data_IF_316504781882
#
_entry.id   IF_316504781882
#
_cell.length_a   1.000
_cell.length_b   1.000
_cell.length_c   1.000
_cell.angle_alpha   90.00
_cell.angle_beta   90.00
_cell.angle_gamma   90.00
#
_symmetry.space_group_name_H-M   'P 1'
#
loop_
_entity.id
_entity.type
_entity.pdbx_description
1 polymer ?
#
# COMPACT_ATOMS: atom_id res chain seq x y z
N UNK A 1 23.26 -10.73 -58.51
CA UNK A 1 22.89 -11.64 -57.59
C UNK A 1 23.56 -11.33 -56.24
N UNK A 2 22.51 -11.15 -55.46
CA UNK A 2 23.06 -10.30 -54.18
C UNK A 2 22.35 -11.01 -53.06
N UNK A 3 22.65 -11.92 -52.21
CA UNK A 3 22.20 -12.73 -50.78
C UNK A 3 22.32 -11.57 -50.01
N UNK A 4 20.72 -11.34 -49.56
CA UNK A 4 20.80 -10.55 -48.44
C UNK A 4 20.72 -11.22 -47.48
N UNK A 5 21.92 -11.04 -46.46
CA UNK A 5 21.67 -11.81 -45.12
C UNK A 5 20.76 -10.62 -44.05
N UNK A 6 20.05 -11.59 -43.84
CA UNK A 6 18.83 -10.81 -42.47
C UNK A 6 19.36 -11.25 -41.25
N UNK A 7 20.55 -9.90 -40.14
CA UNK A 7 20.71 -10.77 -38.86
C UNK A 7 19.57 -10.48 -37.97
N UNK A 8 18.40 -10.44 -37.97
CA UNK A 8 17.53 -10.33 -37.17
C UNK A 8 16.91 -11.65 -36.56
N UNK A 9 17.05 -12.65 -37.49
CA UNK A 9 16.84 -14.02 -37.58
C UNK A 9 17.56 -14.74 -36.97
N UNK A 10 19.13 -14.94 -36.94
CA UNK A 10 19.93 -15.59 -35.83
C UNK A 10 20.06 -14.95 -34.37
N UNK A 11 19.68 -13.78 -34.26
CA UNK A 11 19.76 -12.84 -33.02
C UNK A 11 18.55 -13.64 -32.17
N UNK A 12 16.99 -14.02 -32.59
CA UNK A 12 16.34 -14.74 -32.37
C UNK A 12 17.20 -16.06 -31.42
N UNK A 13 17.40 -16.82 -32.44
CA UNK A 13 18.20 -18.26 -31.99
C UNK A 13 18.52 -18.21 -30.68
N UNK A 14 19.88 -17.58 -30.45
CA UNK A 14 20.82 -17.11 -29.40
C UNK A 14 20.41 -16.45 -28.73
N UNK A 15 18.86 -15.85 -28.07
CA UNK A 15 18.23 -15.41 -27.18
C UNK A 15 17.08 -16.74 -26.87
N UNK A 16 17.61 -17.87 -26.97
CA UNK A 16 16.92 -19.16 -26.43
C UNK A 16 18.13 -19.01 -25.13
N UNK A 17 18.12 -18.25 -24.39
CA UNK A 17 19.19 -17.87 -23.10
C UNK A 17 18.53 -19.06 -22.22
N UNK A 18 18.89 -20.12 -22.10
CA UNK A 18 18.45 -21.28 -20.96
C UNK A 18 17.21 -20.59 -19.71
N UNK A 19 16.32 -20.45 -20.11
CA UNK A 19 15.20 -21.09 -19.44
C UNK A 19 15.61 -22.17 -18.62
N UNK A 20 15.83 -22.29 -17.40
CA UNK A 20 15.73 -23.63 -16.81
C UNK A 20 14.70 -23.74 -17.11
N UNK A 21 13.98 -25.20 -17.41
CA UNK A 21 12.81 -25.59 -17.47
C UNK A 21 11.95 -25.86 -16.17
N UNK A 22 11.64 -25.08 -15.49
CA UNK A 22 10.84 -25.83 -14.48
C UNK A 22 9.95 -26.88 -14.47
N UNK A 23 9.99 -27.97 -13.55
CA UNK A 23 10.11 -29.07 -14.10
C UNK A 23 8.81 -29.67 -12.93
N UNK A 24 8.47 -30.68 -12.94
CA UNK A 24 7.39 -31.25 -11.66
C UNK A 24 8.51 -31.93 -10.61
N UNK A 25 9.90 -31.94 -11.25
CA UNK A 25 11.25 -32.82 -10.45
C UNK A 25 11.43 -31.30 -9.36
N UNK A 26 10.95 -30.02 -9.43
CA UNK A 26 11.39 -29.01 -8.39
C UNK A 26 10.32 -28.58 -7.25
N UNK A 27 9.40 -29.57 -7.55
CA UNK A 27 8.03 -29.64 -6.09
C UNK A 27 8.39 -30.18 -5.09
N UNK A 28 8.47 -29.54 -3.63
CA UNK A 28 9.22 -30.57 -2.74
C UNK A 28 8.32 -31.42 -2.32
N UNK A 29 8.29 -32.37 -1.49
CA UNK A 29 8.12 -33.91 -1.53
C UNK A 29 6.49 -33.66 -0.73
N UNK A 30 6.48 -32.65 0.34
CA UNK A 30 5.58 -32.48 1.37
C UNK A 30 4.23 -31.98 0.05
N UNK A 31 3.81 -31.69 -0.67
CA UNK A 31 3.32 -30.95 -1.67
C UNK A 31 2.85 -31.69 -2.70
N UNK A 32 3.37 -33.05 -2.88
CA UNK A 32 2.51 -33.81 -3.90
C UNK A 32 1.51 -34.65 -3.51
N UNK A 33 1.09 -34.67 -1.95
CA UNK A 33 -0.24 -35.32 -1.51
C UNK A 33 -1.46 -34.23 -1.98
N UNK A 34 -1.28 -33.29 -2.09
CA UNK A 34 -2.33 -31.91 -2.18
C UNK A 34 -2.85 -32.20 -4.12
N UNK A 35 -1.78 -32.91 -4.59
CA UNK A 35 -2.47 -33.50 -6.09
C UNK A 35 -2.93 -34.94 -6.07
N UNK A 36 -3.10 -35.41 -5.18
CA UNK A 36 -3.72 -36.77 -5.40
C UNK A 36 -5.47 -37.09 -5.71
N UNK A 37 -5.73 -35.98 -4.64
CA UNK A 37 -6.76 -35.99 -5.37
C UNK A 37 -7.67 -35.88 -6.50
N UNK A 38 -6.49 -35.66 -7.87
CA UNK A 38 -7.27 -35.00 -9.12
C UNK A 38 -6.25 -36.13 -10.06
N UNK A 39 -6.54 -36.81 -10.70
CA UNK A 39 -6.26 -38.26 -11.13
C UNK A 39 -5.58 -37.53 -12.95
N UNK A 40 -4.41 -37.45 -13.52
CA UNK A 40 -4.07 -37.07 -14.61
C UNK A 40 -5.33 -37.20 -15.53
N UNK A 41 -6.01 -36.28 -16.90
CA UNK A 41 -6.32 -37.18 -17.90
C UNK A 41 -5.59 -36.49 -18.60
N UNK A 42 -4.78 -37.84 -20.11
CA UNK A 42 -4.84 -37.21 -21.18
C UNK A 42 -3.92 -36.21 -21.80
N UNK A 43 -3.46 -35.17 -21.14
CA UNK A 43 -2.65 -33.83 -21.68
C UNK A 43 -1.20 -33.50 -20.67
N UNK A 44 -0.16 -33.42 -21.69
CA UNK A 44 1.29 -33.69 -21.34
C UNK A 44 1.94 -32.93 -20.38
N UNK A 45 1.01 -32.80 -19.12
CA UNK A 45 1.85 -32.53 -17.71
C UNK A 45 0.65 -32.57 -16.97
N UNK A 46 1.17 -34.01 -16.41
CA UNK A 46 -0.09 -34.27 -14.96
C UNK A 46 -0.32 -33.08 -14.05
N UNK A 47 0.21 -32.15 -14.03
CA UNK A 47 -0.04 -31.26 -12.59
C UNK A 47 -1.10 -30.35 -12.65
N UNK A 48 -1.52 -29.87 -14.36
CA UNK A 48 -2.36 -28.57 -14.55
C UNK A 48 -3.38 -28.90 -15.37
N UNK A 49 -4.76 -28.83 -14.97
CA UNK A 49 -5.78 -28.93 -15.49
C UNK A 49 -6.88 -27.92 -15.69
N UNK A 50 -6.66 -26.82 -14.54
CA UNK A 50 -7.28 -26.02 -14.37
C UNK A 50 -7.58 -24.74 -15.06
N UNK A 51 -8.65 -23.57 -15.79
CA UNK A 51 -8.34 -22.28 -16.15
C UNK A 51 -8.36 -21.71 -14.82
N UNK A 52 -6.68 -21.39 -14.61
CA UNK A 52 -5.98 -20.70 -14.71
C UNK A 52 -5.92 -19.57 -13.64
N UNK A 53 -7.06 -19.27 -12.80
CA UNK A 53 -7.06 -18.56 -11.19
C UNK A 53 -7.96 -19.25 -10.26
N UNK A 54 -8.94 -19.00 -10.58
CA UNK A 54 -9.97 -19.78 -9.17
C UNK A 54 -9.95 -20.89 -8.40
N UNK A 55 -8.95 -21.82 -9.12
CA UNK A 55 -8.66 -23.41 -8.52
C UNK A 55 -7.70 -22.99 -7.33
N UNK A 56 -6.29 -22.21 -8.04
CA UNK A 56 -5.05 -21.95 -7.10
C UNK A 56 -5.33 -21.14 -5.74
N UNK A 57 -5.72 -20.11 -5.93
CA UNK A 57 -6.20 -19.57 -4.32
C UNK A 57 -7.26 -20.47 -3.43
N UNK A 58 -8.08 -21.28 -4.05
CA UNK A 58 -8.58 -21.99 -3.45
C UNK A 58 -8.72 -23.44 -2.96
N UNK A 59 -7.79 -23.97 -3.65
CA UNK A 59 -7.64 -25.45 -3.49
C UNK A 59 -6.26 -25.38 -3.37
N UNK A 60 -5.15 -25.39 -3.99
CA UNK A 60 -4.00 -25.37 -4.10
C UNK A 60 -3.16 -24.45 -2.74
N UNK A 61 -3.55 -23.42 -2.43
CA UNK A 61 -3.07 -22.54 -1.36
C UNK A 61 -3.08 -22.87 0.13
N UNK A 62 -4.48 -23.65 0.58
CA UNK A 62 -4.74 -24.26 1.60
C UNK A 62 -4.03 -25.50 1.72
N UNK A 63 -3.78 -26.41 0.48
CA UNK A 63 -3.60 -27.68 1.00
C UNK A 63 -2.07 -27.24 1.26
N UNK A 64 -1.05 -26.62 0.53
CA UNK A 64 0.10 -26.36 0.65
C UNK A 64 0.56 -26.14 1.88
N UNK A 65 0.03 -24.69 2.50
CA UNK A 65 0.02 -24.55 3.68
C UNK A 65 -0.15 -25.48 4.53
N UNK A 66 -1.00 -26.22 4.87
CA UNK A 66 -1.14 -27.53 5.32
C UNK A 66 -0.79 -28.33 5.54
N UNK A 67 0.38 -28.88 4.65
CA UNK A 67 1.30 -29.99 4.32
C UNK A 67 3.06 -29.69 4.39
N UNK A 68 2.88 -28.34 3.91
CA UNK A 68 4.65 -27.88 4.10
C UNK A 68 5.24 -26.81 5.02
N UNK A 69 6.20 -26.48 5.02
CA UNK A 69 6.94 -25.44 5.93
C UNK A 69 6.04 -23.72 4.69
N UNK A 70 6.21 -22.67 5.38
CA UNK A 70 6.14 -21.28 4.89
C UNK A 70 6.57 -21.34 2.76
N UNK A 71 7.91 -21.38 3.52
CA UNK A 71 8.70 -21.80 1.96
C UNK A 71 8.62 -22.63 1.26
N UNK A 72 8.45 -24.11 1.67
CA UNK A 72 8.20 -24.86 0.67
C UNK A 72 6.77 -24.73 -0.25
N UNK A 73 5.52 -24.54 0.79
CA UNK A 73 4.60 -24.05 0.84
C UNK A 73 5.09 -22.76 -0.80
N UNK A 74 5.23 -21.93 -0.61
CA UNK A 74 5.42 -20.97 -1.36
C UNK A 74 6.45 -20.88 -2.68
N UNK A 75 7.07 -21.92 -2.43
CA UNK A 75 8.04 -22.85 -3.81
C UNK A 75 6.95 -23.36 -4.49
N UNK A 76 5.96 -24.25 -3.80
CA UNK A 76 5.20 -25.35 -4.66
C UNK A 76 4.52 -24.30 -5.18
N UNK A 77 3.95 -23.51 -4.90
CA UNK A 77 2.83 -22.40 -5.52
C UNK A 77 3.38 -21.57 -6.41
N UNK A 78 4.90 -21.20 -6.38
CA UNK A 78 5.34 -21.13 -7.92
C UNK A 78 5.96 -21.66 -9.08
N UNK A 79 6.19 -22.71 -8.22
CA UNK A 79 6.38 -24.27 -9.32
C UNK A 79 5.54 -24.25 -10.32
N UNK A 80 4.09 -24.52 -9.51
CA UNK A 80 2.87 -24.97 -9.80
C UNK A 80 2.34 -24.30 -10.84
N UNK A 81 1.98 -22.80 -10.61
CA UNK A 81 1.69 -21.64 -11.46
C UNK A 81 2.71 -21.33 -12.83
N UNK A 82 3.92 -21.53 -12.72
CA UNK A 82 4.84 -22.02 -14.10
C UNK A 82 4.17 -22.72 -14.74
N UNK A 83 4.20 -23.85 -14.09
CA UNK A 83 3.76 -24.84 -14.63
C UNK A 83 2.23 -24.96 -15.67
N UNK A 84 1.62 -24.62 -14.99
CA UNK A 84 0.08 -24.61 -15.15
C UNK A 84 -0.17 -23.36 -16.33
N UNK A 85 1.31 -22.42 -16.25
CA UNK A 85 0.90 -20.88 -17.12
C UNK A 85 -0.02 -19.53 -16.98
N UNK A 86 -0.55 -19.97 -15.11
CA UNK A 86 -0.54 -18.56 -14.16
C UNK A 86 -0.32 -17.31 -14.63
N UNK A 87 -1.14 -16.34 -15.15
CA UNK A 87 -0.52 -15.00 -15.80
C UNK A 87 -0.02 -14.43 -14.45
N UNK A 88 1.03 -14.05 -14.77
CA UNK A 88 1.63 -13.13 -13.36
C UNK A 88 1.18 -11.92 -12.95
N UNK A 89 0.59 -11.57 -12.23
CA UNK A 89 -0.24 -10.28 -11.76
C UNK A 89 1.00 -9.37 -11.32
N UNK A 90 1.43 -8.64 -12.00
CA UNK A 90 2.61 -7.42 -11.04
C UNK A 90 1.65 -6.19 -11.29
N UNK A 91 1.38 -5.54 -10.12
CA UNK A 91 0.76 -4.13 -10.26
C UNK A 91 2.06 -3.35 -9.57
N UNK A 92 2.79 -3.72 -9.11
CA UNK A 92 4.09 -3.89 -8.57
C UNK A 92 4.13 -1.54 -9.06
N UNK A 93 4.57 -1.92 -10.62
CA UNK A 93 5.04 -0.84 -11.77
C UNK A 93 3.71 0.50 -11.67
N UNK A 94 2.38 0.19 -11.71
CA UNK A 94 1.77 1.07 -11.67
C UNK A 94 1.70 1.57 -10.18
N UNK A 95 1.93 0.55 -9.08
CA UNK A 95 1.74 1.34 -7.86
C UNK A 95 3.09 2.12 -7.66
N UNK A 96 4.39 2.46 -8.09
CA UNK A 96 5.71 3.43 -7.85
C UNK A 96 4.91 4.08 -8.53
N UNK A 97 4.55 4.49 -9.89
CA UNK A 97 4.32 5.12 -10.90
C UNK A 97 3.29 6.31 -10.63
N UNK A 98 2.24 5.59 -9.73
CA UNK A 98 1.13 6.47 -8.50
C UNK A 98 1.72 7.15 -7.36
N UNK A 99 2.31 6.45 -6.92
CA UNK A 99 3.03 7.33 -5.56
C UNK A 99 4.57 8.44 -5.92
N UNK A 100 5.11 8.10 -7.02
CA UNK A 100 6.00 8.90 -7.15
C UNK A 100 5.28 10.24 -8.05
N UNK A 101 3.78 10.17 -9.18
CA UNK A 101 3.41 11.21 -9.71
C UNK A 101 2.37 11.83 -8.52
N UNK A 102 1.94 11.43 -7.44
CA UNK A 102 1.03 11.58 -6.22
C UNK A 102 1.96 12.81 -5.45
N UNK A 103 3.08 12.59 -5.55
CA UNK A 103 4.09 12.76 -4.22
C UNK A 103 4.63 13.98 -4.97
N UNK A 104 5.31 13.98 -6.07
CA UNK A 104 5.50 15.19 -6.79
C UNK A 104 4.23 16.40 -7.16
N UNK A 105 3.50 15.78 -7.69
CA UNK A 105 1.96 16.85 -7.85
C UNK A 105 1.52 17.68 -6.39
N UNK A 106 1.34 17.05 -4.94
CA UNK A 106 1.07 17.53 -4.22
C UNK A 106 1.91 18.18 -3.64
N UNK A 107 3.89 17.79 -3.72
CA UNK A 107 5.12 18.41 -3.34
C UNK A 107 4.80 19.83 -4.02
N UNK A 108 4.62 19.96 -5.17
CA UNK A 108 4.45 21.21 -6.26
C UNK A 108 3.56 22.04 -5.92
N UNK A 109 2.44 21.42 -5.71
CA UNK A 109 1.23 22.40 -5.56
C UNK A 109 1.46 23.20 -3.93
N UNK A 110 1.58 22.13 -3.16
CA UNK A 110 2.05 22.51 -2.13
C UNK A 110 3.24 23.71 -1.71
N UNK A 111 4.26 23.75 -2.64
CA UNK A 111 5.40 24.36 -2.66
C UNK A 111 5.27 25.61 -3.21
N UNK A 112 4.30 25.50 -4.22
CA UNK A 112 3.50 26.82 -5.12
C UNK A 112 2.76 27.61 -3.64
N UNK A 113 2.11 27.45 -3.12
CA UNK A 113 1.10 28.19 -1.89
C UNK A 113 2.34 28.54 -0.71
N UNK A 114 3.15 27.63 -0.91
CA UNK A 114 3.74 28.14 0.44
C UNK A 114 4.93 29.57 0.19
N UNK A 115 4.93 28.95 -1.13
CA UNK A 115 6.12 30.48 -2.17
C UNK A 115 5.19 31.74 -2.07
N UNK A 116 3.71 31.44 -2.48
CA UNK A 116 2.98 32.64 -2.58
C UNK A 116 2.72 33.40 -1.57
N UNK A 117 2.51 32.54 -0.50
CA UNK A 117 2.04 33.03 1.11
C UNK A 117 3.78 33.61 1.17
N UNK A 118 4.65 33.31 1.58
CA UNK A 118 6.14 34.00 1.47
C UNK A 118 6.20 35.14 1.02
N UNK A 119 5.79 35.07 -0.39
CA UNK A 119 6.08 36.60 -1.03
C UNK A 119 4.71 37.75 -0.56
N UNK A 120 3.96 37.18 0.35
CA UNK A 120 2.66 37.95 0.82
C UNK A 120 1.52 37.86 -0.03
N UNK A 121 1.72 37.38 -1.70
CA UNK A 121 0.93 37.59 -2.17
C UNK A 121 -0.55 36.94 -2.20
N UNK A 122 -0.48 35.92 -1.22
CA UNK A 122 -1.67 35.17 -1.21
C UNK A 122 -1.95 35.12 0.40
N UNK A 123 -1.72 36.79 1.30
CA UNK A 123 -1.96 36.58 2.65
C UNK A 123 -1.13 35.98 4.15
N UNK A 124 -1.52 36.16 4.82
CA UNK A 124 -0.48 36.15 6.39
C UNK A 124 -0.56 34.33 6.25
N UNK A 125 0.60 33.71 6.76
CA UNK A 125 1.06 32.31 7.26
C UNK A 125 -0.18 32.01 8.39
N UNK A 126 -0.33 31.27 8.59
CA UNK A 126 -1.14 30.39 9.55
C UNK A 126 -1.07 29.57 9.86
N UNK A 127 -1.60 29.21 11.28
CA UNK A 127 -1.51 27.57 11.56
C UNK A 127 -1.36 26.60 10.58
N UNK A 128 -2.60 26.56 9.81
CA UNK A 128 -3.44 25.56 8.42
C UNK A 128 -1.38 25.29 7.40
N UNK A 129 -0.55 26.58 7.21
CA UNK A 129 0.10 26.31 6.22
C UNK A 129 1.49 25.56 7.26
N UNK A 130 1.71 25.73 8.40
CA UNK A 130 2.59 24.80 9.21
C UNK A 130 2.24 23.22 9.12
N UNK A 131 1.09 23.39 9.57
CA UNK A 131 0.44 21.72 9.61
C UNK A 131 0.56 20.90 8.33
N UNK A 132 0.07 21.46 6.84
CA UNK A 132 0.31 21.05 5.96
C UNK A 132 1.66 21.01 5.58
N UNK A 133 2.78 21.78 5.72
CA UNK A 133 4.36 21.30 5.06
C UNK A 133 4.69 20.21 6.21
N UNK A 134 4.24 20.09 7.59
CA UNK A 134 4.19 19.15 8.09
C UNK A 134 3.75 17.87 7.93
N UNK A 135 2.48 18.01 7.36
CA UNK A 135 1.64 16.58 6.55
C UNK A 135 2.95 16.10 5.24
N UNK A 136 3.06 17.13 4.58
CA UNK A 136 3.87 16.69 2.99
C UNK A 136 5.23 15.89 3.54
N UNK A 137 5.98 16.26 4.68
CA UNK A 137 7.79 15.75 5.34
C UNK A 137 7.21 14.63 5.48
N UNK A 138 6.37 14.36 6.55
CA UNK A 138 5.69 12.87 6.88
C UNK A 138 5.41 12.04 5.96
N UNK A 139 4.35 12.27 5.15
CA UNK A 139 4.10 11.74 4.04
C UNK A 139 5.19 11.18 2.94
N UNK A 140 6.03 12.25 2.81
CA UNK A 140 7.29 11.42 2.22
C UNK A 140 7.99 10.59 2.77
N UNK A 141 8.18 10.40 3.80
CA UNK A 141 8.50 8.38 4.45
C UNK A 141 7.77 7.47 4.43
N UNK A 142 6.35 7.79 4.02
CA UNK A 142 4.98 6.67 3.65
C UNK A 142 5.40 6.24 2.01
N UNK A 143 5.58 7.73 1.24
CA UNK A 143 5.96 7.61 -0.14
C UNK A 143 6.88 6.31 -0.71
N UNK A 144 8.19 6.91 0.00
CA UNK A 144 9.65 6.13 -0.16
C UNK A 144 9.53 4.87 0.69
N UNK A 145 8.65 4.65 1.35
CA UNK A 145 8.62 2.81 1.85
C UNK A 145 7.42 2.50 1.08
N UNK A 146 6.23 2.45 0.42
CA UNK A 146 5.65 1.86 -0.22
C UNK A 146 6.30 1.91 -1.92
N UNK A 147 7.25 3.02 -2.58
CA UNK A 147 7.91 2.47 -3.76
C UNK A 147 9.08 1.67 -3.22
N UNK A 148 9.54 1.84 -2.29
CA UNK A 148 10.49 0.61 -1.98
C UNK A 148 9.86 -0.91 -1.64
N UNK A 149 8.40 -1.01 -1.05
CA UNK A 149 7.82 -2.01 -0.93
C UNK A 149 7.68 -2.40 -2.60
N UNK A 150 6.61 -1.33 -3.27
CA UNK A 150 6.63 -1.84 -4.66
C UNK A 150 7.63 -2.17 -5.46
N UNK A 151 8.74 -2.01 -5.17
CA UNK A 151 10.65 -2.41 -5.63
C UNK A 151 10.80 -3.71 -5.23
N UNK A 152 10.28 -3.76 -3.93
CA UNK A 152 11.15 -5.23 -3.25
C UNK A 152 9.76 -6.66 -4.03
N UNK A 153 8.38 -6.12 -4.61
CA UNK A 153 7.90 -7.26 -5.06
C UNK A 153 6.04 -6.88 -4.81
N UNK A 154 6.32 -5.91 -3.75
CA UNK A 154 4.70 -5.73 -3.42
C UNK A 154 3.35 -5.26 -4.81
N UNK A 155 2.37 -6.12 -4.75
CA UNK A 155 1.86 -5.71 -5.71
C UNK A 155 2.25 -6.74 -6.92
N UNK A 156 2.46 -8.34 -6.57
CA UNK A 156 2.49 -9.59 -7.22
C UNK A 156 2.27 -10.48 -6.45
N UNK A 157 2.12 -11.18 -6.58
CA UNK A 157 1.80 -12.69 -5.83
C UNK A 157 2.87 -13.32 -5.00
N UNK A 158 2.47 -13.50 -3.87
CA UNK A 158 3.45 -13.91 -2.71
C UNK A 158 4.87 -14.83 -3.31
N UNK A 159 4.21 -16.02 -3.75
CA UNK A 159 5.20 -16.84 -4.20
C UNK A 159 6.21 -16.87 -5.32
N UNK A 160 6.11 -15.26 -6.05
CA UNK A 160 6.85 -14.64 -7.28
C UNK A 160 7.33 -13.95 -6.18
N UNK A 161 7.74 -13.63 -5.02
CA UNK A 161 8.26 -12.82 -4.33
C UNK A 161 10.07 -13.37 -4.10
N UNK A 162 11.24 -12.95 -4.36
CA UNK A 162 12.16 -14.06 -3.69
C UNK A 162 11.90 -13.79 -2.00
N UNK A 163 12.36 -14.80 -1.29
CA UNK A 163 12.75 -14.91 -0.25
C UNK A 163 13.19 -13.49 0.65
N UNK A 164 14.47 -13.31 0.28
CA UNK A 164 15.19 -12.34 0.85
C UNK A 164 14.87 -10.62 0.87
N UNK A 165 13.63 -10.82 -0.22
CA UNK A 165 12.79 -9.28 -0.03
C UNK A 165 11.30 -8.96 0.40
N UNK A 166 10.93 -10.22 1.13
CA UNK A 166 9.79 -10.67 2.10
C UNK A 166 10.08 -9.80 3.04
N UNK A 167 10.96 -10.07 4.24
CA UNK A 167 11.10 -9.29 5.11
C UNK A 167 11.95 -7.50 5.12
N UNK A 168 12.35 -7.16 3.46
CA UNK A 168 12.48 -5.91 3.53
C UNK A 168 10.91 -5.27 2.66
N UNK A 169 10.47 -5.81 2.28
CA UNK A 169 8.35 -5.26 2.19
C UNK A 169 7.80 -5.20 3.35
N UNK A 170 7.97 -6.39 4.48
CA UNK A 170 7.44 -5.86 5.74
C UNK A 170 8.37 -4.49 6.42
N UNK A 171 9.01 -4.52 6.21
CA UNK A 171 10.25 -3.87 6.99
C UNK A 171 9.72 -2.09 6.37
N UNK A 172 9.79 -1.92 4.77
CA UNK A 172 9.27 -0.66 4.61
C UNK A 172 7.77 -0.32 4.80
N UNK A 173 6.98 -1.78 4.83
CA UNK A 173 5.45 -1.31 5.02
C UNK A 173 5.31 -0.63 6.56
N UNK A 174 6.00 -1.29 7.90
CA UNK A 174 6.11 -0.95 8.80
C UNK A 174 6.76 0.40 8.76
N UNK A 175 7.62 0.91 8.33
CA UNK A 175 8.33 2.20 8.27
C UNK A 175 7.28 3.27 7.90
N UNK A 176 6.42 2.94 6.51
CA UNK A 176 5.08 3.35 5.80
C UNK A 176 4.20 4.10 6.59
N UNK A 177 3.95 2.62 7.66
CA UNK A 177 2.49 3.15 8.13
C UNK A 177 2.64 3.99 9.39
N UNK A 178 3.46 4.89 9.39
CA UNK A 178 3.73 5.83 10.83
C UNK A 178 3.56 7.09 10.15
N UNK A 179 4.23 7.20 8.73
CA UNK A 179 4.16 8.50 7.75
C UNK A 179 2.91 8.71 7.44
N UNK A 180 1.80 7.58 6.87
CA UNK A 180 0.86 7.70 6.97
C UNK A 180 -0.27 8.06 7.60
N UNK A 181 -0.47 7.61 8.67
CA UNK A 181 -1.10 7.83 9.90
C UNK A 181 -0.87 8.78 10.28
N UNK A 182 0.39 9.96 10.25
CA UNK A 182 0.72 11.21 10.72
C UNK A 182 0.02 11.66 9.75
N UNK A 183 0.22 11.65 8.63
CA UNK A 183 0.22 12.47 7.53
C UNK A 183 -1.48 12.82 7.72
N UNK A 184 -2.26 11.49 7.27
CA UNK A 184 -3.63 12.07 7.53
C UNK A 184 -3.96 12.84 8.75
N UNK A 185 -3.47 12.47 10.02
CA UNK A 185 -3.76 13.65 10.93
C UNK A 185 -3.41 15.17 10.82
N UNK A 186 -2.21 15.30 10.26
CA UNK A 186 -1.73 16.68 10.08
C UNK A 186 -3.01 17.41 8.95
N UNK A 187 -3.09 17.06 7.42
CA UNK A 187 -3.91 16.96 6.56
C UNK A 187 -4.80 17.42 7.12
N UNK A 188 -5.92 16.51 8.02
CA UNK A 188 -7.35 16.48 8.35
C UNK A 188 -7.06 18.32 9.58
N UNK A 189 -5.74 18.34 10.09
CA UNK A 189 -5.48 19.37 11.50
C UNK A 189 -5.53 20.87 10.45
N UNK A 190 -4.63 20.93 9.33
CA UNK A 190 -4.49 21.65 8.46
C UNK A 190 -6.06 22.16 7.84
N UNK A 191 -6.94 21.36 7.52
CA UNK A 191 -8.16 22.12 7.06
C UNK A 191 -8.32 22.37 7.79
N UNK A 192 -8.74 21.94 9.08
CA UNK A 192 -9.68 22.48 10.47
C UNK A 192 -8.71 23.71 10.69
N UNK A 193 -7.75 23.62 10.76
CA UNK A 193 -7.18 25.01 11.12
C UNK A 193 -7.73 26.07 10.40
N UNK A 194 -7.80 25.84 9.06
CA UNK A 194 -8.40 26.85 7.76
C UNK A 194 -9.93 27.30 8.35
N UNK A 195 -10.61 26.18 8.87
CA UNK A 195 -11.88 26.17 9.60
C UNK A 195 -11.99 27.36 10.52
N UNK A 196 -11.18 27.36 11.87
CA UNK A 196 -10.75 28.25 12.54
C UNK A 196 -10.61 29.75 11.92
N UNK A 197 -9.96 29.42 10.87
CA UNK A 197 -9.48 31.21 10.47
C UNK A 197 -10.51 31.68 9.36
N UNK A 198 -11.61 31.20 8.64
CA UNK A 198 -12.49 31.55 8.17
C UNK A 198 -13.89 31.79 9.07
N UNK A 199 -14.31 30.97 9.67
CA UNK A 199 -15.38 30.94 10.44
C UNK A 199 -15.03 31.55 11.93
N UNK A 200 -15.73 32.73 12.26
CA UNK A 200 -15.10 33.49 14.03
C UNK A 200 -16.50 33.17 14.47
N UNK A 201 -17.57 31.97 14.51
CA UNK A 201 -18.25 31.48 15.02
C UNK A 201 -17.86 31.01 16.06
N UNK A 202 -18.27 31.90 17.89
CA UNK A 202 -17.92 31.22 19.04
C UNK A 202 -18.24 29.45 19.05
N UNK A 203 -19.28 29.38 19.18
CA UNK A 203 -20.11 27.89 19.31
C UNK A 203 -19.34 26.87 18.20
N UNK A 204 -18.94 27.16 17.13
CA UNK A 204 -18.59 26.39 16.05
C UNK A 204 -16.65 26.34 16.26
N UNK A 205 -16.31 27.38 16.77
CA UNK A 205 -15.01 27.05 17.04
C UNK A 205 -14.62 25.94 18.37
N UNK A 206 -15.53 25.62 19.15
CA UNK A 206 -15.40 24.89 20.00
C UNK A 206 -15.14 23.62 19.39
N UNK A 207 -16.75 22.93 18.52
CA UNK A 207 -16.79 21.90 18.05
C UNK A 207 -15.45 21.26 17.02
N UNK A 208 -14.60 22.58 16.12
CA UNK A 208 -13.53 22.20 15.75
C UNK A 208 -12.50 22.19 16.25
N UNK A 209 -12.33 22.67 17.26
CA UNK A 209 -10.87 22.68 18.49
C UNK A 209 -11.35 21.03 19.21
N UNK A 210 -12.32 20.63 18.91
CA UNK A 210 -13.16 18.85 19.59
C UNK A 210 -12.35 18.45 18.72
N UNK A 211 -13.15 18.62 17.49
CA UNK A 211 -12.08 17.91 16.38
C UNK A 211 -11.07 17.16 15.89
N UNK A 212 -10.09 18.60 15.88
CA UNK A 212 -8.72 18.69 16.06
C UNK A 212 -8.16 17.75 17.44
N UNK A 213 -8.60 17.84 18.76
CA UNK A 213 -8.16 17.09 19.71
C UNK A 213 -8.17 15.37 19.14
N UNK A 214 -9.98 15.40 19.05
CA UNK A 214 -9.94 13.69 18.61
C UNK A 214 -9.29 13.22 17.25
N UNK A 215 -8.59 14.11 16.24
CA UNK A 215 -8.17 13.72 14.95
C UNK A 215 -6.67 13.37 15.69
N UNK A 216 -6.09 14.07 16.35
CA UNK A 216 -4.93 13.98 16.80
C UNK A 216 -4.82 12.65 18.09
N UNK A 217 -5.39 12.76 19.25
CA UNK A 217 -5.91 11.47 19.80
C UNK A 217 -6.15 9.96 19.10
N UNK A 218 -7.11 10.09 18.17
CA UNK A 218 -6.77 9.04 17.14
C UNK A 218 -5.29 8.55 16.05
N UNK A 219 -4.58 9.87 15.30
CA UNK A 219 -3.44 9.68 14.80
C UNK A 219 -2.40 8.91 15.39
N UNK A 220 -2.61 10.10 17.15
CA UNK A 220 -1.07 8.92 17.69
C UNK A 220 -1.76 7.95 18.90
N UNK A 221 -2.52 7.49 18.68
CA UNK A 221 -2.86 6.06 19.82
C UNK A 221 -2.91 5.01 18.80
N UNK A 222 -3.06 5.44 17.18
CA UNK A 222 -3.16 4.75 16.30
C UNK A 222 -1.67 4.13 15.57
N UNK A 223 -0.58 5.18 15.40
CA UNK A 223 0.41 5.70 15.05
C UNK A 223 1.21 4.25 16.61
N UNK A 224 1.35 4.63 17.20
CA UNK A 224 1.88 4.27 18.72
C UNK A 224 1.01 2.42 18.61
N UNK A 225 -0.07 2.30 18.35
CA UNK A 225 -0.47 0.69 18.19
C UNK A 225 0.41 0.03 17.19
N UNK A 226 0.64 0.55 16.04
CA UNK A 226 1.49 -0.19 15.20
C UNK A 226 2.70 -0.46 15.34
N UNK A 227 3.44 0.77 16.44
CA UNK A 227 4.56 0.73 16.50
C UNK A 227 5.44 -0.42 18.03
N UNK A 228 4.06 -0.71 18.23
CA UNK A 228 3.96 -1.49 19.19
C UNK A 228 3.39 -2.99 19.09
N UNK A 229 2.85 -3.05 18.14
CA UNK A 229 1.97 -3.99 17.56
C UNK A 229 2.84 -5.37 17.91
N UNK A 230 3.62 -5.54 17.97
CA UNK A 230 4.32 -7.16 17.90
C UNK A 230 5.64 -6.96 19.21
N UNK A 231 5.81 -8.30 19.87
CA UNK A 231 6.80 -8.47 20.25
C UNK A 231 7.54 -9.43 20.42
N UNK A 232 8.73 -9.47 19.97
CA UNK A 232 9.31 -8.87 20.15
C UNK A 232 8.91 -7.73 18.23
N UNK A 233 9.37 -6.46 18.42
CA UNK A 233 8.95 -5.30 17.25
C UNK A 233 9.41 -6.62 15.92
N UNK A 234 10.91 -7.12 16.00
CA UNK A 234 11.40 -7.87 14.64
C UNK A 234 10.36 -8.73 14.46
N UNK A 235 9.43 -9.11 15.41
CA UNK A 235 8.86 -10.23 15.09
C UNK A 235 7.52 -10.18 13.80
N UNK A 236 7.22 -8.62 13.54
CA UNK A 236 6.96 -7.96 12.25
C UNK A 236 7.17 -8.25 11.08
N UNK A 237 8.77 -8.15 10.92
CA UNK A 237 9.03 -8.54 9.35
C UNK A 237 9.82 -9.84 9.26
N UNK A 238 9.74 -10.39 10.45
CA UNK A 238 10.14 -12.50 10.64
C UNK A 238 8.87 -13.01 10.78
N UNK A 239 7.98 -12.58 10.85
CA UNK A 239 6.79 -13.47 10.91
C UNK A 239 6.31 -14.14 9.79
N UNK A 240 7.02 -14.54 8.69
CA UNK A 240 6.08 -14.66 7.21
C UNK A 240 6.90 -15.70 7.30
N UNK A 241 7.81 -16.16 7.44
CA UNK A 241 8.57 -17.77 7.56
C UNK A 241 8.01 -18.56 8.45
N UNK A 242 7.20 -18.50 9.67
CA UNK A 242 6.75 -19.33 10.52
C UNK A 242 7.99 -19.69 11.23
N UNK A 243 8.85 -19.46 11.36
CA UNK A 243 10.15 -19.90 11.87
C UNK A 243 10.37 -19.47 13.01
N UNK A 244 9.93 -17.78 13.08
CA UNK A 244 10.41 -16.56 14.18
C UNK A 244 9.02 -17.52 15.26
N UNK A 245 9.67 -16.93 16.92
CA UNK A 245 8.60 -16.77 18.00
C UNK A 245 8.31 -15.56 18.07
N UNK A 246 6.86 -15.31 18.70
CA UNK A 246 6.53 -14.04 18.74
C UNK A 246 4.86 -14.08 18.35
N UNK A 247 3.97 -12.56 19.14
CA UNK A 247 3.26 -12.55 18.80
C UNK A 247 2.81 -11.05 18.61
N UNK A 248 1.73 -10.84 17.39
CA UNK A 248 1.66 -9.40 17.00
C UNK A 248 -0.06 -9.30 17.24
N UNK A 249 -0.19 -7.96 18.07
CA UNK A 249 -1.74 -7.75 17.89
C UNK A 249 -2.25 -8.10 16.26
N UNK A 250 -3.99 -8.39 15.86
CA UNK A 250 -4.15 -8.43 14.45
C UNK A 250 -4.09 -7.33 14.03
N UNK A 251 -3.43 -7.29 12.81
CA UNK A 251 -3.01 -6.11 11.90
C UNK A 251 -4.69 -5.88 10.78
N UNK A 252 -5.22 -6.67 11.09
CA UNK A 252 -6.67 -6.79 10.55
C UNK A 252 -7.37 -6.13 11.07
N UNK A 253 -7.33 -6.25 12.75
CA UNK A 253 -7.99 -5.40 13.57
C UNK A 253 -8.05 -3.99 13.95
N UNK A 254 -6.57 -4.00 14.38
CA UNK A 254 -6.10 -2.70 13.91
C UNK A 254 -6.41 -1.49 12.83
N UNK A 255 -5.85 -2.05 11.85
CA UNK A 255 -6.09 -1.45 10.43
C UNK A 255 -7.83 -1.60 9.82
N UNK A 256 -8.36 -1.96 10.28
CA UNK A 256 -10.53 -2.01 9.96
C UNK A 256 -10.53 -1.03 11.00
N UNK A 257 -10.41 -1.00 12.52
CA UNK A 257 -10.73 0.21 13.30
C UNK A 257 -10.01 1.25 13.36
N UNK A 258 -8.70 2.09 12.68
CA UNK A 258 -8.17 2.58 12.03
C UNK A 258 -9.03 3.47 11.01
N UNK A 259 -9.47 2.37 9.54
CA UNK A 259 -10.03 2.60 8.66
C UNK A 259 -11.44 3.71 9.14
N UNK A 260 -12.21 2.71 9.74
CA UNK A 260 -13.96 3.13 10.35
C UNK A 260 -13.56 4.30 11.03
N UNK A 261 -12.80 4.47 11.82
CA UNK A 261 -12.34 5.94 12.62
C UNK A 261 -12.15 7.26 11.75
N UNK A 262 -10.82 6.97 10.62
CA UNK A 262 -10.66 7.52 9.28
C UNK A 262 -11.78 8.29 8.39
N UNK A 263 -12.60 7.29 8.23
CA UNK A 263 -13.52 7.51 7.21
C UNK A 263 -14.86 8.39 8.43
N UNK A 264 -15.17 8.17 9.85
CA UNK A 264 -15.61 9.18 10.18
C UNK A 264 -15.60 10.23 10.31
N UNK A 265 -14.09 10.85 10.98
CA UNK A 265 -13.22 11.66 10.59
C UNK A 265 -13.41 12.98 9.74
N UNK A 266 -12.92 11.84 8.32
CA UNK A 266 -13.28 12.75 6.92
C UNK A 266 -15.25 12.87 6.85
N UNK A 267 -15.68 12.31 6.66
CA UNK A 267 -17.17 12.46 6.76
C UNK A 267 -17.49 13.78 7.79
N UNK A 268 -17.34 13.90 9.21
CA UNK A 268 -17.40 14.80 10.26
C UNK A 268 -16.64 16.10 9.74
N UNK A 269 -15.63 16.44 9.11
CA UNK A 269 -14.81 17.10 8.35
C UNK A 269 -15.79 18.23 7.46
N UNK A 270 -16.11 17.22 6.44
CA UNK A 270 -16.93 17.43 5.85
C UNK A 270 -18.22 17.67 5.56
N UNK A 271 -18.82 17.03 6.79
CA UNK A 271 -20.27 18.04 7.17
C UNK A 271 -19.96 19.04 8.38
N UNK A 272 -19.38 19.23 8.73
CA UNK A 272 -18.72 21.03 9.72
C UNK A 272 -18.87 21.49 8.67
N UNK A 273 -18.40 21.66 7.64
CA UNK A 273 -17.68 22.93 6.35
C UNK A 273 -19.31 22.93 5.79
N UNK A 274 -20.41 21.55 4.98
CA UNK A 274 -21.46 21.61 4.84
C UNK A 274 -22.90 22.45 5.35
N UNK A 275 -22.52 22.23 6.77
CA UNK A 275 -23.33 22.63 7.64
C UNK A 275 -23.13 24.19 7.95
N UNK A 276 -22.04 24.56 7.81
CA UNK A 276 -21.43 26.51 7.73
C UNK A 276 -21.88 26.85 6.89
N UNK A 277 -21.58 26.50 5.36
CA UNK A 277 -22.28 26.75 4.44
C UNK A 277 -23.63 27.05 4.14
N UNK A 278 -24.18 26.06 4.83
CA UNK A 278 -25.81 25.84 4.63
C UNK A 278 -26.16 27.54 5.79
N UNK A 279 -25.84 27.18 6.60
CA UNK A 279 -26.33 28.28 7.61
C UNK A 279 -25.68 29.86 7.77
N UNK A 280 -24.70 29.97 6.72
CA UNK A 280 -24.59 31.16 6.66
C UNK A 280 -24.08 31.78 5.28
N UNK A 281 -25.10 32.00 4.54
CA UNK A 281 -24.96 31.54 2.72
C UNK A 281 -24.25 33.39 2.41
N UNK A 282 -24.72 34.49 3.25
CA UNK A 282 -24.42 35.82 3.11
C UNK A 282 -22.88 35.99 2.96
N UNK A 283 -22.17 35.48 3.86
CA UNK A 283 -20.33 35.94 4.05
C UNK A 283 -19.79 35.29 2.68
N UNK A 284 -20.63 34.35 1.85
CA UNK A 284 -19.56 33.91 0.69
C UNK A 284 -19.77 34.49 -0.75
N UNK A 285 -20.87 35.68 -0.14
CA UNK A 285 -21.30 36.40 -1.54
C UNK A 285 -20.55 37.51 -1.50
N UNK A 286 -19.85 38.27 -0.52
CA UNK A 286 -19.07 39.54 -0.08
C UNK A 286 -17.93 38.98 -0.62
N UNK A 287 -16.93 37.66 -0.81
CA UNK A 287 -15.27 37.47 -0.93
C UNK A 287 -15.61 37.36 -2.31
N UNK A 288 -16.64 37.24 -3.70
CA UNK A 288 -16.85 37.25 -4.77
C UNK A 288 -15.73 38.42 -5.51
N UNK A 289 -15.67 40.02 -4.90
CA UNK A 289 -15.45 40.90 -5.36
C UNK A 289 -14.24 41.50 -4.31
N UNK A 290 -13.54 41.02 -4.16
CA UNK A 290 -12.13 41.67 -3.54
C UNK A 290 -10.86 40.41 -3.98
#
# INVERSE_FOLDING_TARGET
>A
MQIRFQPSLVLCLLVAGALAQVTDADLPPCSLSCFDPYPPQNDSSSSCRYKAEEDFETTFSPCFYSACSVKEALTALNVTSIICGVPDRNISVGMRIFVVVATVVSSLVIGCRVILKFKSLAGDIGWDDWTIVIAVLVTLDAAVGQYMAAHYGMGRDAWKIPFENQDKIFKAFYASAAGYKLGNMFVRTSILCFYLRIFSNSGFRWVVIAAIMANVAIGVAFTLADAFQCKPISFFWNEWDGMHKGSCLSISTITWAHSILNILLDVATLAMLAIMLAHDPQRYQHQKWI
#
